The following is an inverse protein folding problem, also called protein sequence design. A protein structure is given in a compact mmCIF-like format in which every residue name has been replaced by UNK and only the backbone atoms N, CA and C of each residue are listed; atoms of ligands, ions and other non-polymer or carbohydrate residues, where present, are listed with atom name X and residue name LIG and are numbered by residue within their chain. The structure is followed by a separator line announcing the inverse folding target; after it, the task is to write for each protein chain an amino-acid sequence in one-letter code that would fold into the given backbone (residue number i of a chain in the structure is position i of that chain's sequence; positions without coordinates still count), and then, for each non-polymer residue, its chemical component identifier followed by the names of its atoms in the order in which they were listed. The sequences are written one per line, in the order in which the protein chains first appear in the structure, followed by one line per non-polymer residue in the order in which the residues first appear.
data_IF_327876721456
#
_entry.id   IF_327876721456
#
_cell.length_a   1.000
_cell.length_b   1.000
_cell.length_c   1.000
_cell.angle_alpha   90.00
_cell.angle_beta   90.00
_cell.angle_gamma   90.00
#
_symmetry.space_group_name_H-M   'P 1'
#
loop_
_entity.id
_entity.type
_entity.pdbx_description
1 polymer ?
#
# COMPACT_ATOMS: atom_id res chain seq x y z
N UNK A 1 29.20 -1.08 -34.29
CA UNK A 1 28.35 -0.93 -34.46
C UNK A 1 27.78 -1.94 -33.22
N UNK A 2 28.50 -2.60 -32.41
CA UNK A 2 27.86 -3.47 -31.13
C UNK A 2 27.75 -2.66 -30.07
N UNK A 3 28.49 -1.28 -30.10
CA UNK A 3 28.42 -0.47 -29.18
C UNK A 3 27.34 0.62 -28.60
N UNK A 4 26.74 0.28 -29.93
CA UNK A 4 25.77 1.36 -30.02
C UNK A 4 24.48 0.83 -29.83
N UNK A 5 24.96 -0.93 -30.06
CA UNK A 5 23.08 -1.59 -29.49
C UNK A 5 23.49 -1.90 -28.34
N UNK A 6 24.86 -2.33 -27.14
CA UNK A 6 24.52 -2.32 -26.20
C UNK A 6 24.45 -0.97 -25.52
N UNK A 7 24.29 0.15 -25.96
CA UNK A 7 23.92 1.82 -25.24
C UNK A 7 22.36 1.75 -25.66
N UNK A 8 21.86 1.18 -26.61
CA UNK A 8 20.39 1.21 -26.85
C UNK A 8 19.25 0.17 -25.75
N UNK A 9 20.37 -1.24 -25.37
CA UNK A 9 19.92 -2.16 -24.17
C UNK A 9 19.73 -1.52 -23.31
N UNK A 10 21.01 -1.09 -22.51
CA UNK A 10 20.50 -0.28 -21.23
C UNK A 10 19.92 0.36 -21.16
N UNK A 11 19.65 1.39 -21.93
CA UNK A 11 18.40 2.35 -22.32
C UNK A 11 16.88 1.86 -22.27
N UNK A 12 17.20 0.72 -23.27
CA UNK A 12 15.55 0.00 -22.84
C UNK A 12 15.16 -0.13 -21.73
N UNK A 13 16.57 -1.50 -21.23
CA UNK A 13 16.60 -1.61 -19.39
C UNK A 13 16.26 -1.20 -18.31
N UNK A 14 17.12 0.38 -18.71
CA UNK A 14 16.70 1.29 -17.40
C UNK A 14 15.02 1.99 -17.64
N UNK A 15 14.35 1.72 -18.76
CA UNK A 15 13.52 2.42 -18.75
C UNK A 15 12.25 1.45 -18.02
N UNK A 16 12.37 0.04 -18.39
CA UNK A 16 11.53 -1.24 -18.03
C UNK A 16 11.86 -1.13 -16.74
N UNK A 17 12.95 -0.91 -16.14
CA UNK A 17 13.08 -0.42 -14.22
C UNK A 17 12.29 0.33 -13.82
N UNK A 18 12.44 1.54 -14.43
CA UNK A 18 11.48 2.94 -13.87
C UNK A 18 10.67 2.81 -13.71
N UNK A 19 9.65 1.61 -14.66
CA UNK A 19 8.38 2.02 -15.21
C UNK A 19 8.01 1.09 -14.06
N UNK A 20 8.45 -0.48 -13.93
CA UNK A 20 8.08 -1.20 -12.82
C UNK A 20 8.01 -0.55 -11.43
N UNK A 21 8.80 0.11 -11.16
CA UNK A 21 9.51 0.48 -9.65
C UNK A 21 8.06 1.93 -9.45
N UNK A 22 7.71 2.67 -10.49
CA UNK A 22 6.68 3.56 -10.29
C UNK A 22 5.27 2.77 -10.30
N UNK A 23 5.27 1.63 -11.10
CA UNK A 23 3.89 0.71 -10.88
C UNK A 23 4.01 0.40 -9.37
N UNK A 24 5.22 -0.40 -8.70
CA UNK A 24 5.04 -0.66 -7.99
C UNK A 24 4.81 0.39 -6.43
N UNK A 25 5.18 1.45 -6.99
CA UNK A 25 4.74 2.27 -5.68
C UNK A 25 3.38 2.85 -5.97
N UNK A 26 2.54 2.93 -6.96
CA UNK A 26 1.45 3.56 -7.16
C UNK A 26 0.30 2.22 -6.50
N UNK A 27 0.55 0.86 -7.18
CA UNK A 27 -0.20 -0.14 -6.35
C UNK A 27 0.32 0.14 -4.52
N UNK A 28 1.23 0.12 -3.89
CA UNK A 28 1.54 0.62 -2.32
C UNK A 28 0.31 1.54 -2.35
N UNK A 29 0.20 2.71 -2.91
CA UNK A 29 -0.40 3.92 -2.07
C UNK A 29 -1.89 3.37 -2.57
N UNK A 30 -2.64 2.53 -3.43
CA UNK A 30 -3.76 1.93 -3.81
C UNK A 30 -3.84 1.33 -2.27
N UNK A 31 -3.09 0.41 -1.72
CA UNK A 31 -3.19 -0.86 -0.83
C UNK A 31 -3.09 0.19 0.42
N UNK A 32 -2.57 1.73 0.71
CA UNK A 32 -3.12 2.03 1.57
C UNK A 32 -4.18 3.14 2.17
N UNK A 33 -4.44 3.49 0.79
CA UNK A 33 -5.58 4.25 0.38
C UNK A 33 -7.12 3.07 0.59
N UNK A 34 -6.97 1.83 0.30
CA UNK A 34 -8.14 0.99 0.58
C UNK A 34 -7.99 0.20 2.18
N UNK A 35 -6.51 0.38 2.39
CA UNK A 35 -6.66 -0.27 4.02
C UNK A 35 -7.13 1.19 5.01
N UNK A 36 -7.00 2.28 4.60
CA UNK A 36 -7.74 3.15 5.90
C UNK A 36 -9.28 3.36 5.19
N UNK A 37 -9.41 3.07 4.09
CA UNK A 37 -11.07 3.41 3.81
C UNK A 37 -11.78 1.85 4.55
N UNK A 38 -11.03 0.91 4.34
CA UNK A 38 -11.59 -0.14 5.21
C UNK A 38 -11.70 -0.16 6.72
N UNK A 39 -10.13 0.81 7.39
CA UNK A 39 -10.73 1.39 9.03
C UNK A 39 -11.47 2.16 9.41
N UNK A 40 -11.59 3.13 8.28
CA UNK A 40 -12.69 3.93 8.71
C UNK A 40 -14.03 3.67 8.62
N UNK A 41 -14.55 2.47 7.73
CA UNK A 41 -15.21 1.60 7.95
C UNK A 41 -15.68 0.75 8.97
N UNK A 42 -14.70 0.00 9.16
CA UNK A 42 -14.83 -0.74 10.69
C UNK A 42 -15.02 0.20 12.02
N UNK A 43 -14.86 1.43 12.27
CA UNK A 43 -14.66 2.07 12.77
C UNK A 43 -16.03 2.67 13.05
N UNK A 44 -16.67 2.90 11.92
CA UNK A 44 -17.70 3.62 11.47
C UNK A 44 -19.09 2.63 12.11
N UNK A 45 -18.78 1.18 11.90
CA UNK A 45 -19.71 0.29 11.75
C UNK A 45 -19.59 0.01 13.23
N UNK A 46 -18.09 -0.20 13.94
CA UNK A 46 -18.43 -0.31 15.69
C UNK A 46 -19.12 0.27 16.30
N UNK A 47 -19.32 1.97 16.17
CA UNK A 47 -19.77 2.69 16.63
C UNK A 47 -21.36 2.08 16.95
N UNK A 48 -22.31 1.48 16.18
CA UNK A 48 -23.46 1.14 15.68
C UNK A 48 -23.60 -0.38 16.68
N UNK A 49 -22.68 -0.90 16.88
CA UNK A 49 -23.07 -2.28 17.46
C UNK A 49 -23.03 -2.56 19.27
N UNK A 50 -23.88 -3.15 19.55
CA UNK A 50 -24.09 -3.79 20.85
C UNK A 50 -24.22 -5.01 21.18
N UNK A 51 -24.30 -5.89 20.17
CA UNK A 51 -24.24 -6.89 20.21
C UNK A 51 -22.85 -7.76 20.66
N UNK A 52 -22.51 -8.12 21.94
CA UNK A 52 -21.30 -8.47 22.35
C UNK A 52 -20.46 -9.49 20.97
N UNK A 53 -20.76 -10.84 20.31
CA UNK A 53 -20.02 -11.41 19.61
C UNK A 53 -19.46 -10.33 18.33
N UNK A 54 -20.26 -9.33 18.13
CA UNK A 54 -20.17 -8.14 16.70
C UNK A 54 -19.03 -7.51 17.84
N UNK A 55 -18.75 -6.85 18.86
CA UNK A 55 -17.76 -6.07 19.41
C UNK A 55 -16.86 -6.70 19.36
N UNK A 56 -16.75 -8.01 19.86
CA UNK A 56 -14.92 -8.77 19.72
C UNK A 56 -14.86 -9.02 18.27
N UNK A 57 -15.73 -9.48 17.25
CA UNK A 57 -15.50 -8.95 15.67
C UNK A 57 -14.47 -7.68 15.13
N UNK A 58 -15.60 -6.83 15.43
CA UNK A 58 -14.65 -5.58 14.75
C UNK A 58 -13.51 -4.86 15.64
N UNK A 59 -13.33 -5.72 17.24
CA UNK A 59 -12.47 -5.32 17.83
C UNK A 59 -10.81 -6.13 17.29
N UNK A 60 -11.25 -7.54 17.23
CA UNK A 60 -10.23 -7.61 16.22
C UNK A 60 -9.68 -7.16 14.57
N UNK A 61 -10.97 -7.34 13.97
CA UNK A 61 -11.11 -6.31 12.68
C UNK A 61 -10.21 -5.32 12.42
N UNK A 62 -10.58 -4.28 13.30
CA UNK A 62 -9.91 -2.81 13.62
C UNK A 62 -7.95 -3.08 13.74
N UNK A 63 -8.28 -3.74 14.96
CA UNK A 63 -6.52 -4.14 14.84
C UNK A 63 -5.85 -4.94 13.97
N UNK A 64 -5.99 -5.64 13.38
CA UNK A 64 -5.78 -6.20 12.61
C UNK A 64 -5.37 -4.93 10.83
N UNK A 65 -6.98 -4.43 10.68
CA UNK A 65 -6.14 -3.55 9.96
C UNK A 65 -5.29 -2.01 10.14
N UNK A 66 -5.09 -1.67 11.47
CA UNK A 66 -4.64 -0.62 12.43
C UNK A 66 -3.31 -1.14 12.01
N UNK A 67 -2.96 -2.83 12.14
CA UNK A 67 -1.75 -3.21 11.97
C UNK A 67 -0.98 -3.16 10.38
N UNK A 68 -2.01 -3.32 9.56
CA UNK A 68 -1.64 -3.66 8.34
C UNK A 68 -1.66 -2.35 7.53
N UNK A 69 -2.07 -1.18 8.04
CA UNK A 69 -1.83 0.54 7.57
C UNK A 69 -0.87 0.82 8.09
N UNK A 70 -0.30 0.64 9.71
CA UNK A 70 0.68 1.46 10.06
C UNK A 70 2.01 0.60 9.04
N UNK A 71 2.11 -0.72 8.77
CA UNK A 71 2.76 -1.74 7.96
C UNK A 71 2.85 -0.79 6.58
N UNK A 72 2.13 -0.71 5.94
CA UNK A 72 2.30 0.03 4.53
C UNK A 72 2.25 1.51 4.71
N UNK A 73 2.16 2.39 5.66
CA UNK A 73 2.95 3.63 5.75
C UNK A 73 4.53 3.47 6.28
N UNK A 74 4.56 2.41 6.99
CA UNK A 74 6.46 2.25 6.95
C UNK A 74 7.00 1.56 5.83
N UNK A 75 6.10 1.07 5.51
CA UNK A 75 7.29 0.57 3.96
C UNK A 75 6.65 1.73 3.02
N UNK A 76 5.94 2.40 2.79
CA UNK A 76 5.50 3.82 1.67
C UNK A 76 7.29 4.68 2.05
N UNK A 77 7.22 5.36 3.44
CA UNK A 77 8.05 5.83 3.82
C UNK A 77 9.79 5.16 3.88
N UNK A 78 9.76 4.20 4.07
CA UNK A 78 10.89 3.38 3.57
C UNK A 78 11.51 3.63 2.16
N UNK A 79 10.73 3.12 1.38
CA UNK A 79 10.97 3.65 -0.25
C UNK A 79 11.01 5.07 -1.06
N UNK A 80 10.77 5.85 0.15
CA UNK A 80 11.12 7.56 0.01
C UNK A 80 9.49 8.43 -0.18
N UNK A 81 8.36 7.42 -0.15
CA UNK A 81 7.36 8.07 -0.28
C UNK A 81 6.64 8.76 1.19
N UNK A 82 6.88 10.09 1.11
CA UNK A 82 6.59 10.91 2.18
C UNK A 82 5.16 11.93 2.28
N UNK A 83 4.72 11.86 1.42
CA UNK A 83 3.08 12.85 1.49
C UNK A 83 2.03 11.93 1.16
N UNK A 84 1.53 11.10 1.92
CA UNK A 84 0.60 9.96 2.03
C UNK A 84 0.03 10.20 3.31
#
# INVERSE_FOLDING_TARGET
MEISLNKTLNRVFNIVETDIIETEKNNLLLEIKKAKEELEGAYNNFNFVSDFLLVDYYTYQIKTLETQYEYLIRLAKSIGLTNI
#
